data_IF_854334424334
#
_entry.id   IF_854334424334
#
_cell.length_a   1.000
_cell.length_b   1.000
_cell.length_c   1.000
_cell.angle_alpha   90.00
_cell.angle_beta   90.00
_cell.angle_gamma   90.00
#
_symmetry.space_group_name_H-M   'P 1'
#
loop_
_entity.id
_entity.type
_entity.pdbx_description
1 polymer ?
#
# COMPACT_ATOMS: atom_id res chain seq x y z
N UNK A 1 -10.04 -6.19 -24.04
CA UNK A 1 -11.27 -6.36 -22.92
C UNK A 1 -10.81 -7.12 -22.08
N UNK A 2 -10.64 -7.06 -21.08
CA UNK A 2 -10.28 -7.93 -19.63
C UNK A 2 -11.37 -8.35 -18.95
N UNK A 3 -11.39 -9.80 -19.45
CA UNK A 3 -12.13 -10.84 -18.34
C UNK A 3 -11.74 -10.76 -17.10
N UNK A 4 -12.03 -10.41 -16.41
CA UNK A 4 -11.77 -10.36 -14.81
C UNK A 4 -12.85 -10.11 -14.25
N UNK A 5 -13.42 -10.65 -13.63
CA UNK A 5 -14.85 -10.16 -12.56
C UNK A 5 -14.60 -8.80 -11.40
N UNK A 6 -14.90 -7.89 -12.55
CA UNK A 6 -14.97 -6.88 -11.47
C UNK A 6 -16.69 -6.33 -11.06
N UNK A 7 -16.21 -6.06 -9.66
CA UNK A 7 -17.60 -5.22 -8.61
C UNK A 7 -16.52 -4.03 -7.95
N UNK A 8 -17.92 -2.91 -8.04
CA UNK A 8 -19.30 -3.04 -7.85
C UNK A 8 -19.93 -1.74 -8.56
N UNK A 9 -21.07 -2.22 -9.21
CA UNK A 9 -22.23 -1.80 -9.08
C UNK A 9 -23.24 -3.04 -9.07
N UNK A 10 -24.42 -3.08 -8.82
CA UNK A 10 -25.27 -3.63 -8.76
C UNK A 10 -27.06 -3.13 -8.46
N UNK A 11 -27.59 -2.58 -9.47
CA UNK A 11 -29.46 -2.85 -9.52
C UNK A 11 -29.27 -1.40 -8.78
N UNK A 12 -28.51 -0.33 -8.92
CA UNK A 12 -29.10 1.01 -8.34
C UNK A 12 -29.37 1.21 -6.78
N UNK A 13 -28.12 0.36 -6.03
CA UNK A 13 -28.53 0.68 -4.75
C UNK A 13 -26.43 0.49 -4.60
N UNK A 14 -26.46 0.73 -3.53
CA UNK A 14 -24.90 1.30 -2.60
C UNK A 14 -24.32 0.13 -1.56
N UNK A 15 -23.52 -0.89 -2.15
CA UNK A 15 -22.85 -1.62 -1.25
C UNK A 15 -21.67 -1.56 -0.64
N UNK A 16 -21.68 0.05 -0.21
CA UNK A 16 -20.91 0.51 1.25
C UNK A 16 -21.54 1.73 1.94
N UNK A 17 -22.33 1.00 3.14
CA UNK A 17 -22.21 1.97 4.00
C UNK A 17 -21.62 0.72 5.05
N UNK A 18 -20.47 1.98 5.86
CA UNK A 18 -19.61 1.12 6.55
C UNK A 18 -20.43 0.67 7.80
N UNK A 19 -19.90 -0.25 9.27
CA UNK A 19 -19.34 -0.12 9.99
C UNK A 19 -18.26 -1.44 10.13
N UNK A 20 -16.97 -1.05 10.29
CA UNK A 20 -16.36 -2.06 11.34
C UNK A 20 -16.62 -2.21 12.65
N UNK A 21 -16.72 -3.12 13.79
CA UNK A 21 -17.37 -3.41 14.51
C UNK A 21 -17.75 -2.32 15.74
N UNK A 22 -19.14 -2.51 15.15
CA UNK A 22 -20.56 -2.19 15.66
C UNK A 22 -21.70 -2.93 15.35
N UNK A 23 -21.50 -3.70 14.64
CA UNK A 23 -22.49 -4.96 15.04
C UNK A 23 -23.36 -4.67 13.58
N UNK A 24 -23.18 -5.21 12.21
CA UNK A 24 -23.59 -6.19 11.93
C UNK A 24 -22.69 -6.52 10.40
N UNK A 25 -22.44 -7.59 9.93
CA UNK A 25 -21.72 -8.08 8.33
C UNK A 25 -22.57 -8.08 6.88
N UNK A 26 -21.90 -7.00 6.52
CA UNK A 26 -22.97 -7.33 5.29
C UNK A 26 -21.75 -8.03 3.68
N UNK A 27 -22.12 -9.42 3.84
CA UNK A 27 -21.79 -10.50 2.94
C UNK A 27 -20.22 -11.07 3.56
N UNK A 28 -20.73 -11.78 4.08
CA UNK A 28 -18.99 -12.78 4.26
C UNK A 28 -19.84 -14.27 3.45
N UNK A 29 -19.34 -14.01 2.15
CA UNK A 29 -18.62 -15.27 1.77
C UNK A 29 -17.81 -15.27 1.49
N UNK A 30 -16.72 -15.89 2.21
CA UNK A 30 -15.28 -16.11 2.01
C UNK A 30 -14.93 -16.81 0.99
N UNK A 31 -15.68 -17.23 -0.25
CA UNK A 31 -15.45 -17.96 -1.47
C UNK A 31 -15.54 -16.83 -2.65
N UNK A 32 -17.16 -15.93 -2.21
CA UNK A 32 -16.89 -14.57 -3.10
C UNK A 32 -15.93 -13.76 -2.83
N UNK A 33 -15.61 -13.42 -1.72
CA UNK A 33 -14.00 -12.40 -1.72
C UNK A 33 -12.81 -13.36 -2.25
N UNK A 34 -12.89 -14.42 -2.00
CA UNK A 34 -11.35 -15.11 -3.15
C UNK A 34 -11.62 -15.18 -4.28
N UNK A 35 -12.93 -14.62 -4.92
CA UNK A 35 -13.22 -14.45 -6.77
C UNK A 35 -12.76 -13.05 -7.26
N UNK A 36 -13.01 -12.24 -6.25
CA UNK A 36 -12.58 -10.82 -6.75
C UNK A 36 -11.00 -10.76 -7.15
N UNK A 37 -11.29 -9.75 -8.20
CA UNK A 37 -9.66 -9.48 -8.93
C UNK A 37 -9.42 -8.31 -8.53
N UNK A 38 -10.25 -7.42 -8.75
CA UNK A 38 -10.27 -5.47 -9.12
C UNK A 38 -11.27 -4.95 -8.03
N UNK A 39 -10.59 -4.74 -6.98
CA UNK A 39 -11.48 -3.36 -5.98
C UNK A 39 -11.25 -2.04 -6.60
N UNK A 40 -12.37 -1.38 -6.29
CA UNK A 40 -12.77 0.09 -6.61
C UNK A 40 -13.34 0.67 -5.54
N UNK A 41 -13.05 1.89 -5.30
CA UNK A 41 -13.24 2.32 -4.28
C UNK A 41 -13.73 3.83 -4.21
N UNK A 42 -15.40 3.80 -4.20
CA UNK A 42 -15.92 4.86 -4.83
C UNK A 42 -15.91 6.29 -4.35
N UNK A 43 -16.52 7.23 -4.76
CA UNK A 43 -16.69 8.61 -4.25
C UNK A 43 -17.11 8.62 -2.34
N UNK A 44 -17.09 9.39 -1.61
CA UNK A 44 -17.81 9.10 -0.35
C UNK A 44 -16.96 8.68 0.85
N UNK A 45 -16.46 7.88 0.67
CA UNK A 45 -15.59 6.49 1.37
C UNK A 45 -14.19 7.49 1.54
N UNK A 46 -14.19 8.00 3.04
CA UNK A 46 -13.20 8.49 3.34
C UNK A 46 -12.19 7.65 4.16
N UNK A 47 -12.61 6.87 4.81
CA UNK A 47 -11.83 5.82 5.54
C UNK A 47 -12.12 4.25 5.44
N UNK A 48 -10.72 3.32 4.94
CA UNK A 48 -10.99 2.07 4.43
C UNK A 48 -10.70 1.12 6.02
N UNK A 49 -12.39 0.98 6.44
CA UNK A 49 -11.72 0.39 7.98
C UNK A 49 -11.44 -0.63 8.02
N UNK A 50 -10.93 -1.03 9.43
CA UNK A 50 -9.44 -1.88 9.98
C UNK A 50 -10.79 -3.68 9.14
N UNK A 51 -9.64 -3.99 8.53
CA UNK A 51 -9.93 -5.64 8.21
C UNK A 51 -10.37 -5.57 6.51
N UNK A 52 -10.82 -4.51 6.27
CA UNK A 52 -12.09 -4.58 5.00
C UNK A 52 -12.01 -5.87 4.15
N UNK A 53 -10.84 -5.77 3.67
CA UNK A 53 -10.32 -5.95 2.92
C UNK A 53 -9.11 -7.32 2.53
N UNK A 54 -9.18 -7.43 3.81
CA UNK A 54 -8.36 -8.76 4.66
C UNK A 54 -8.41 -10.46 3.74
N UNK A 55 -7.58 -10.74 3.51
CA UNK A 55 -7.55 -12.44 2.85
C UNK A 55 -8.44 -12.16 1.18
N UNK A 56 -8.64 -11.17 0.14
CA UNK A 56 -8.60 -11.25 -0.36
C UNK A 56 -7.50 -11.45 -1.71
N UNK A 57 -7.43 -12.73 -1.65
CA UNK A 57 -6.03 -13.66 -2.09
C UNK A 57 -5.88 -13.57 -3.85
N UNK A 58 -7.16 -13.46 -4.46
CA UNK A 58 -7.02 -13.14 -5.87
C UNK A 58 -6.82 -12.07 -6.34
N UNK A 59 -7.27 -10.60 -5.30
CA UNK A 59 -7.00 -9.40 -5.66
C UNK A 59 -6.33 -8.76 -6.54
N UNK A 60 -5.69 -8.57 -7.49
CA UNK A 60 -4.36 -7.89 -8.45
C UNK A 60 -4.63 -6.50 -8.40
N UNK A 61 -5.84 -6.21 -8.23
CA UNK A 61 -5.52 -4.43 -8.46
C UNK A 61 -6.20 -3.81 -7.53
N UNK A 62 -6.09 -2.50 -6.59
CA UNK A 62 -7.02 -1.58 -5.87
C UNK A 62 -6.85 -0.30 -6.56
N UNK A 63 -8.15 0.66 -6.73
CA UNK A 63 -8.24 1.84 -7.11
C UNK A 63 -8.75 2.61 -6.30
N UNK A 64 -8.78 3.39 -5.66
CA UNK A 64 -9.43 4.69 -5.04
C UNK A 64 -9.53 5.63 -5.43
N UNK A 65 -10.52 5.87 -5.04
CA UNK A 65 -11.24 7.39 -5.61
C UNK A 65 -10.47 8.54 -4.60
N UNK A 66 -10.26 9.62 -4.68
CA UNK A 66 -9.39 10.70 -4.31
C UNK A 66 -9.95 11.01 -2.96
N UNK A 67 -11.41 11.21 -2.37
CA UNK A 67 -11.86 11.13 -1.02
C UNK A 67 -11.44 10.22 0.03
N UNK A 68 -10.24 9.14 0.04
CA UNK A 68 -10.06 8.29 0.75
C UNK A 68 -8.78 9.07 1.93
N UNK A 69 -8.97 9.34 2.45
CA UNK A 69 -7.71 9.76 3.86
C UNK A 69 -6.91 8.89 4.23
N UNK A 70 -7.73 7.38 4.80
CA UNK A 70 -7.53 6.88 5.57
C UNK A 70 -7.38 5.44 5.51
N UNK A 71 -6.33 4.49 5.43
CA UNK A 71 -6.41 3.57 5.49
C UNK A 71 -6.03 2.59 6.70
N UNK A 72 -7.03 1.93 7.71
CA UNK A 72 -6.97 1.49 8.75
C UNK A 72 -6.25 0.06 8.79
N UNK A 73 -5.91 -0.52 9.97
CA UNK A 73 -5.41 -1.85 10.74
C UNK A 73 -5.94 -2.42 10.00
N UNK A 74 -4.90 -3.30 9.30
CA UNK A 74 -5.06 -4.17 8.83
C UNK A 74 -5.83 -4.84 7.54
N UNK A 75 -6.14 -3.66 6.85
CA UNK A 75 -7.38 -3.35 5.75
C UNK A 75 -6.83 -4.19 4.59
N UNK A 76 -6.01 -4.32 3.94
CA UNK A 76 -5.84 -5.34 2.84
C UNK A 76 -4.48 -6.29 3.00
N UNK A 77 -4.56 -7.07 4.32
CA UNK A 77 -3.86 -8.04 5.09
C UNK A 77 -3.76 -9.00 3.65
N UNK A 78 -2.51 -9.64 3.80
CA UNK A 78 -2.75 -11.65 2.91
C UNK A 78 -3.53 -10.92 1.34
N UNK A 79 -3.41 -9.58 1.11
CA UNK A 79 -4.04 -9.93 -0.44
C UNK A 79 -2.93 -10.48 -1.28
N UNK A 80 -2.60 -11.32 -1.38
CA UNK A 80 -1.23 -12.48 -1.79
C UNK A 80 -0.82 -12.07 -3.35
N UNK A 81 -2.11 -11.73 -4.17
CA UNK A 81 -2.46 -11.62 -5.81
C UNK A 81 -1.86 -10.09 -5.96
N UNK A 82 -2.14 -8.88 -4.81
CA UNK A 82 -2.26 -7.48 -5.12
C UNK A 82 -0.91 -6.95 -6.16
N UNK A 83 -0.70 -6.75 -7.46
CA UNK A 83 0.02 -6.60 -7.85
C UNK A 83 0.48 -5.11 -7.47
N UNK A 84 -0.98 -4.14 -7.59
CA UNK A 84 -1.04 -2.88 -7.89
C UNK A 84 -1.93 -2.30 -6.98
N UNK A 85 -1.64 -0.68 -6.46
CA UNK A 85 -2.79 -0.41 -5.56
C UNK A 85 -2.45 1.51 -6.39
N UNK A 86 -3.73 2.01 -6.54
CA UNK A 86 -3.70 3.15 -7.08
C UNK A 86 -4.47 3.58 -5.50
N UNK A 87 -3.48 4.31 -4.69
CA UNK A 87 -3.87 5.39 -4.02
C UNK A 87 -4.39 6.51 -4.40
N UNK A 88 -5.73 7.05 -3.36
CA UNK A 88 -5.80 8.39 -3.01
C UNK A 88 -4.77 9.33 -3.09
N UNK A 89 -4.69 10.64 -3.70
CA UNK A 89 -4.15 11.64 -3.47
C UNK A 89 -4.14 12.18 -2.67
N UNK A 90 -5.82 12.17 -2.20
CA UNK A 90 -5.65 12.84 -0.28
C UNK A 90 -5.32 12.45 0.76
N UNK A 91 -4.87 10.38 0.63
CA UNK A 91 -4.21 9.85 1.82
C UNK A 91 -3.28 10.36 2.88
N UNK A 92 -3.67 10.79 3.66
CA UNK A 92 -2.70 10.90 4.64
C UNK A 92 -2.37 10.18 5.85
N UNK A 93 -2.79 8.90 5.86
CA UNK A 93 -2.58 7.27 6.88
C UNK A 93 -2.80 6.34 6.02
N UNK A 94 -1.36 5.68 6.19
CA UNK A 94 -1.52 4.39 6.29
C UNK A 94 -1.41 3.27 7.59
N UNK A 95 -2.04 2.63 8.35
CA UNK A 95 -1.78 2.12 9.43
C UNK A 95 -1.19 0.68 9.60
N UNK A 96 -1.23 0.05 10.88
CA UNK A 96 -0.66 -1.01 10.77
C UNK A 96 -0.92 -2.02 10.37
N UNK A 97 0.34 -2.77 10.09
CA UNK A 97 -0.06 -4.18 8.84
C UNK A 97 -1.19 -3.59 7.97
N UNK A 98 -1.35 -2.75 7.05
CA UNK A 98 -2.45 -2.27 6.37
C UNK A 98 -2.42 -3.12 4.89
N UNK A 99 -1.22 -3.32 4.51
CA UNK A 99 -0.88 -4.10 3.41
C UNK A 99 0.00 -5.24 3.64
N UNK A 100 0.21 -5.62 5.09
CA UNK A 100 0.80 -7.04 5.25
C UNK A 100 1.04 -8.61 4.60
N UNK A 101 1.67 -8.50 4.25
CA UNK A 101 2.08 -9.95 3.45
C UNK A 101 1.70 -9.96 2.03
N UNK A 102 1.44 -8.69 1.47
CA UNK A 102 0.69 -8.33 -0.08
C UNK A 102 2.01 -8.94 -0.82
N UNK A 103 2.26 -9.94 -0.93
CA UNK A 103 3.76 -10.59 -1.35
C UNK A 103 3.99 -10.37 -2.99
N UNK A 104 2.83 -10.11 -3.90
CA UNK A 104 3.45 -9.72 -5.39
C UNK A 104 3.02 -8.26 -5.60
N UNK A 105 2.83 -7.41 -4.60
CA UNK A 105 3.00 -6.26 -4.51
C UNK A 105 4.64 -5.45 -4.97
N UNK A 106 4.60 -5.05 -6.62
CA UNK A 106 6.00 -4.53 -7.18
C UNK A 106 6.09 -3.31 -6.63
N UNK A 107 5.42 -2.86 -6.65
CA UNK A 107 5.61 -0.96 -6.99
C UNK A 107 4.49 -0.06 -5.35
N UNK A 108 5.17 1.07 -5.00
CA UNK A 108 4.07 1.49 -4.20
C UNK A 108 4.34 3.10 -4.31
N UNK A 109 3.39 4.29 -4.84
CA UNK A 109 3.93 5.43 -4.77
C UNK A 109 2.52 6.15 -3.70
N UNK A 110 3.26 6.59 -2.80
CA UNK A 110 3.18 7.25 -1.58
C UNK A 110 2.37 8.85 -2.17
N UNK A 111 1.31 8.86 -1.71
CA UNK A 111 1.04 10.61 -2.35
C UNK A 111 1.30 11.72 -1.63
N UNK A 112 1.81 12.69 -1.97
CA UNK A 112 2.09 14.07 -1.13
C UNK A 112 1.52 14.20 0.34
N UNK A 113 0.54 14.16 0.17
CA UNK A 113 -0.53 14.36 1.43
C UNK A 113 -0.47 13.48 2.36
N UNK A 114 0.46 12.15 2.24
CA UNK A 114 0.53 11.52 3.12
C UNK A 114 1.51 11.47 4.36
N UNK A 115 1.16 11.90 5.60
CA UNK A 115 2.06 11.96 6.60
C UNK A 115 2.38 10.78 7.49
N UNK A 116 2.08 9.72 7.63
CA UNK A 116 2.60 8.85 8.32
C UNK A 116 1.90 7.59 8.00
N UNK A 117 3.40 6.43 8.01
CA UNK A 117 3.19 4.82 7.09
C UNK A 117 3.74 4.35 8.96
N UNK A 118 2.46 3.28 9.31
CA UNK A 118 2.59 2.95 10.53
C UNK A 118 3.38 1.40 10.68
N UNK A 119 3.89 0.92 11.69
CA UNK A 119 4.59 -0.77 11.80
C UNK A 119 4.07 -0.94 11.13
N UNK A 120 4.49 -2.00 9.95
CA UNK A 120 4.54 -3.33 9.15
C UNK A 120 3.37 -3.01 8.43
N UNK A 121 3.41 -1.74 7.98
CA UNK A 121 2.28 -1.43 7.36
C UNK A 121 2.20 -2.03 5.54
N UNK A 122 4.04 -2.16 4.87
CA UNK A 122 4.11 -3.26 3.92
C UNK A 122 5.17 -4.50 4.17
N UNK A 123 5.30 -5.11 5.37
CA UNK A 123 5.60 -6.09 6.14
C UNK A 123 5.61 -7.50 5.03
N UNK A 124 6.17 -7.61 4.56
CA UNK A 124 6.81 -9.33 3.90
C UNK A 124 5.83 -9.02 2.65
N UNK A 125 5.75 -7.58 2.11
CA UNK A 125 5.87 -7.60 0.38
C UNK A 125 6.96 -7.83 -0.22
N UNK A 126 7.13 -9.13 -0.37
CA UNK A 126 8.46 -9.65 -0.95
C UNK A 126 8.92 -9.62 -2.29
N UNK A 127 7.79 -8.58 -3.29
CA UNK A 127 8.49 -8.33 -4.37
C UNK A 127 8.29 -6.64 -4.38
N UNK A 128 8.11 -6.19 -3.48
CA UNK A 128 8.25 -4.51 -3.28
C UNK A 128 9.27 -4.27 -3.79
N UNK A 129 10.00 -3.46 -4.71
CA UNK A 129 10.82 -2.89 -5.33
C UNK A 129 10.96 -1.49 -5.48
N UNK A 130 10.57 -0.98 -6.14
CA UNK A 130 9.92 0.32 -6.36
C UNK A 130 9.17 1.10 -5.67
N UNK A 131 9.46 2.32 -5.07
CA UNK A 131 8.89 3.11 -4.02
C UNK A 131 8.99 4.14 -4.50
N UNK A 132 7.83 5.46 -4.21
CA UNK A 132 7.79 6.69 -4.37
C UNK A 132 7.45 7.55 -3.13
N UNK A 133 8.01 8.44 -2.26
CA UNK A 133 7.20 8.73 -1.05
C UNK A 133 7.43 10.30 -0.94
N UNK A 134 6.78 10.78 -0.20
CA UNK A 134 7.28 12.31 0.33
C UNK A 134 8.22 13.00 0.89
N UNK A 135 8.70 13.90 0.75
CA UNK A 135 9.99 14.44 1.67
C UNK A 135 9.65 14.41 3.53
N UNK A 136 8.16 14.36 3.49
CA UNK A 136 8.34 14.71 5.24
C UNK A 136 7.26 13.61 6.14
N UNK A 137 7.70 12.27 5.65
CA UNK A 137 6.25 11.39 5.50
C UNK A 137 7.52 10.72 7.13
N UNK A 138 6.59 10.22 8.20
CA UNK A 138 6.71 9.43 9.56
C UNK A 138 6.54 7.87 8.93
N UNK A 139 8.26 6.97 9.06
CA UNK A 139 8.19 5.76 8.84
C UNK A 139 8.12 5.38 10.00
N UNK A 140 7.33 4.20 10.00
CA UNK A 140 7.40 3.67 11.97
C UNK A 140 8.27 2.34 11.67
N UNK A 141 8.92 1.84 12.60
CA UNK A 141 9.61 0.64 12.41
C UNK A 141 8.95 0.12 11.55
N UNK A 142 9.88 -0.93 10.86
CA UNK A 142 9.89 -2.04 10.03
C UNK A 142 8.66 -2.19 9.01
N UNK A 143 7.96 -0.86 9.06
CA UNK A 143 6.69 -0.73 7.78
C UNK A 143 7.28 -1.45 6.73
N UNK A 144 8.26 -1.21 6.48
CA UNK A 144 9.19 -2.31 4.61
C UNK A 144 10.16 -3.35 4.75
N UNK A 145 9.67 -3.85 6.26
CA UNK A 145 10.39 -4.63 6.91
C UNK A 145 10.03 -6.53 5.55
N UNK A 146 11.25 -6.82 5.25
CA UNK A 146 11.35 -8.19 4.40
C UNK A 146 10.88 -7.94 3.13
N UNK A 147 11.46 -6.44 2.51
CA UNK A 147 10.84 -5.92 0.95
C UNK A 147 12.12 -6.00 0.05
N UNK A 148 11.86 -6.30 -1.09
CA UNK A 148 13.24 -6.07 -1.74
C UNK A 148 13.98 -4.85 -2.00
N UNK A 149 13.19 -3.55 -1.51
CA UNK A 149 14.21 -2.67 -0.98
C UNK A 149 15.52 -2.31 -0.14
N UNK A 150 15.61 -3.77 0.34
CA UNK A 150 16.75 -3.57 0.73
C UNK A 150 17.71 -3.97 0.07
N UNK A 151 17.98 -4.72 -0.79
CA UNK A 151 18.96 -5.27 -1.68
C UNK A 151 19.47 -4.57 -2.64
N UNK A 152 18.95 -3.30 -2.92
CA UNK A 152 18.97 -2.23 -3.99
C UNK A 152 19.57 -0.22 -3.67
N UNK A 153 19.97 -0.89 -2.77
CA UNK A 153 20.52 0.46 -2.16
C UNK A 153 21.54 1.02 -2.66
N UNK A 154 22.09 1.75 -3.69
CA UNK A 154 21.18 3.09 -3.50
C UNK A 154 19.99 3.36 -4.87
N UNK A 155 18.81 3.22 -4.66
CA UNK A 155 18.04 3.16 -5.95
C UNK A 155 18.56 3.79 -7.45
N UNK A 156 18.36 2.23 -7.76
CA UNK A 156 18.95 2.59 -9.19
C UNK A 156 17.25 2.15 -9.82
N UNK A 157 16.49 3.09 -10.42
CA UNK A 157 15.33 3.35 -10.80
C UNK A 157 15.36 2.36 -12.39
N UNK A 158 15.58 1.15 -12.84
CA UNK A 158 15.17 0.87 -13.86
C UNK A 158 13.98 0.41 -14.16
N UNK A 159 13.27 1.42 -14.65
CA UNK A 159 11.64 1.35 -15.19
C UNK A 159 12.01 0.59 -16.44
N UNK A 160 11.63 -0.88 -16.02
CA UNK A 160 11.34 -1.76 -16.84
C UNK A 160 10.15 -0.71 -17.42
N UNK A 161 10.48 -0.97 -18.94
CA UNK A 161 9.50 -0.12 -20.22
C UNK A 161 8.29 -1.00 -20.22
N UNK A 162 8.26 -1.74 -19.24
CA UNK A 162 6.42 -2.54 -19.33
C UNK A 162 5.65 -2.51 -18.53
N UNK A 163 6.17 -1.38 -17.39
CA UNK A 163 5.00 -1.28 -16.21
C UNK A 163 4.65 0.16 -16.62
N UNK A 164 3.54 -0.03 -16.95
CA UNK A 164 2.55 1.26 -17.64
C UNK A 164 2.37 2.47 -16.57
N UNK A 165 3.37 2.75 -15.89
CA UNK A 165 3.33 3.74 -14.30
C UNK A 165 2.56 5.19 -15.05
N UNK A 166 2.11 5.90 -13.89
CA UNK A 166 1.24 7.02 -14.68
C UNK A 166 2.24 7.83 -14.53
N UNK A 167 2.34 9.35 -15.46
CA UNK A 167 3.29 10.64 -15.31
C UNK A 167 3.48 11.13 -13.96
N UNK A 168 2.16 10.80 -12.85
CA UNK A 168 2.42 11.15 -11.46
C UNK A 168 3.12 10.39 -10.84
N UNK A 169 3.31 9.04 -10.84
CA UNK A 169 3.56 8.19 -9.66
C UNK A 169 5.47 8.20 -9.94
N UNK A 170 5.38 8.29 -11.46
CA UNK A 170 6.53 8.56 -12.08
C UNK A 170 7.42 10.23 -11.30
N UNK A 171 6.48 10.98 -12.01
CA UNK A 171 7.01 12.21 -11.03
C UNK A 171 7.37 12.21 -9.32
N UNK A 172 6.62 12.00 -8.47
CA UNK A 172 6.75 11.12 -7.52
C UNK A 172 7.69 10.28 -7.18
N UNK A 173 7.88 9.53 -8.13
CA UNK A 173 9.44 8.64 -7.40
C UNK A 173 10.52 9.44 -7.99
N UNK A 174 10.60 10.01 -9.16
CA UNK A 174 11.46 10.89 -9.60
C UNK A 174 12.34 12.20 -8.50
N UNK A 175 11.28 12.81 -8.42
CA UNK A 175 10.64 13.52 -7.18
C UNK A 175 11.53 13.42 -5.76
N UNK A 176 11.02 11.85 -5.05
CA UNK A 176 11.96 11.22 -4.23
C UNK A 176 13.48 10.90 -4.32
N UNK A 177 13.07 11.00 -5.49
CA UNK A 177 15.15 10.33 -5.32
C UNK A 177 15.80 11.03 -5.57
N UNK A 178 15.77 12.43 -6.00
CA UNK A 178 16.43 14.07 -6.18
C UNK A 178 16.48 14.42 -5.06
N UNK A 179 15.78 14.02 -4.00
CA UNK A 179 15.35 14.77 -2.86
C UNK A 179 15.67 14.44 -1.52
N UNK A 180 15.43 12.51 -1.61
CA UNK A 180 15.80 11.94 -0.36
C UNK A 180 17.53 12.22 0.69
N UNK A 181 16.83 12.85 1.79
CA UNK A 181 18.03 13.06 2.57
C UNK A 181 18.46 12.13 3.63
N UNK A 182 19.35 12.69 4.47
CA UNK A 182 19.81 11.25 5.16
C UNK A 182 18.87 10.63 6.05
N UNK A 183 17.99 11.85 6.63
CA UNK A 183 17.53 12.15 7.23
C UNK A 183 15.52 10.35 7.40
N UNK A 184 15.44 10.43 6.12
CA UNK A 184 14.40 9.58 5.18
C UNK A 184 15.17 8.63 4.85
N UNK A 185 16.24 8.45 4.62
CA UNK A 185 17.63 7.31 3.94
C UNK A 185 17.80 6.28 5.26
N UNK A 186 18.18 7.00 6.46
CA UNK A 186 18.39 6.58 7.74
C UNK A 186 16.66 6.27 8.44
N UNK A 187 15.77 6.85 7.94
CA UNK A 187 13.96 5.94 8.38
C UNK A 187 13.92 5.20 7.57
N UNK A 188 13.84 4.92 6.26
CA UNK A 188 13.53 3.80 5.49
C UNK A 188 14.79 2.70 5.98
N UNK A 189 15.96 3.17 6.33
CA UNK A 189 16.64 1.70 6.46
C UNK A 189 16.12 1.40 7.97
N UNK A 190 15.71 1.72 8.76
CA UNK A 190 15.06 1.87 9.88
C UNK A 190 13.59 0.61 9.27
N UNK A 191 13.04 1.24 8.80
CA UNK A 191 11.52 0.69 8.72
C UNK A 191 11.93 -0.73 7.75
N UNK A 192 13.18 -0.82 6.57
CA UNK A 192 13.46 -1.95 5.91
C UNK A 192 14.40 -3.03 7.19
N UNK A 193 15.00 -2.52 7.85
CA UNK A 193 15.74 -3.48 7.93
C UNK A 193 15.05 -4.48 9.68
N UNK A 194 15.25 -6.02 9.62
CA UNK A 194 14.63 -6.41 10.84
C UNK A 194 15.47 -6.16 12.11
N UNK A 195 15.72 -5.71 13.06
CA UNK A 195 16.61 -4.95 14.24
C UNK A 195 18.12 -5.96 14.29
N UNK A 196 19.01 -5.12 13.56
CA UNK A 196 20.09 -5.34 13.19
C UNK A 196 21.29 -4.46 14.34
N UNK A 197 21.21 -4.73 15.31
CA UNK A 197 22.54 -4.22 16.66
C UNK A 197 23.69 -3.59 16.14
N UNK A 198 24.13 -4.47 15.15
CA UNK A 198 25.48 -4.46 14.62
C UNK A 198 25.86 -3.02 13.52
N UNK A 199 24.27 -2.00 12.86
CA UNK A 199 24.80 -0.92 12.24
C UNK A 199 24.73 0.33 13.13
N UNK A 200 24.51 0.23 14.61
CA UNK A 200 25.05 1.02 15.28
C UNK A 200 26.02 1.09 15.34
N UNK A 201 27.21 0.42 15.01
CA UNK A 201 28.76 0.41 15.12
C UNK A 201 29.43 1.27 13.99
N UNK A 202 29.06 1.39 12.85
CA UNK A 202 29.88 2.16 11.91
C UNK A 202 29.36 3.54 12.35
N UNK A 203 28.61 4.32 13.01
CA UNK A 203 28.24 5.55 12.71
C UNK A 203 28.86 6.14 14.33
N UNK A 204 29.70 5.68 15.12
CA UNK A 204 30.05 6.65 16.36
C UNK A 204 32.13 6.67 15.84
#
# INVERSE_FOLDING_TARGET
MYKGKKTYFYNGEILWEGRGRAGRTLIYDDEERKSWEVIIVLPGVEVIPERTFRLCTNVKKVIMHEDVKRIEFDAFVQCFKLISVKLSRNLEYIGVCAFWSCSSLTSIFIPQSCREIDRWAFRYCRQLLILGMPQNIQIRDYAFGNTLLMTKLPFSFAVDEDENFSPEDEAIAIQWVKTINDENAFALHRACSSFNPLLEIIHT
#
